data_IF_371384528192
#
_entry.id   IF_371384528192
#
_cell.length_a   1.000
_cell.length_b   1.000
_cell.length_c   1.000
_cell.angle_alpha   90.00
_cell.angle_beta   90.00
_cell.angle_gamma   90.00
#
_symmetry.space_group_name_H-M   'P 1'
#
loop_
_entity.id
_entity.type
_entity.pdbx_description
1 polymer ?
#
# COMPACT_ATOMS: atom_id res chain seq x y z
N UNK A 1 -26.52 17.82 14.05
CA UNK A 1 -27.00 16.94 13.98
C UNK A 1 -26.88 16.14 15.40
N UNK A 2 -27.99 15.16 15.90
CA UNK A 2 -27.95 14.92 16.92
C UNK A 2 -27.35 13.13 16.93
N UNK A 3 -26.26 12.80 17.55
CA UNK A 3 -26.21 11.76 17.65
C UNK A 3 -26.90 10.71 17.94
N UNK A 4 -27.25 9.77 17.46
CA UNK A 4 -28.45 8.31 17.71
C UNK A 4 -27.39 8.27 19.05
N UNK A 5 -28.62 8.25 19.98
CA UNK A 5 -28.24 7.26 21.49
C UNK A 5 -27.58 6.04 21.48
N UNK A 6 -26.61 5.52 22.74
CA UNK A 6 -26.18 4.26 22.30
C UNK A 6 -27.37 3.03 22.16
N UNK A 7 -28.61 3.53 22.96
CA UNK A 7 -29.76 2.56 22.92
C UNK A 7 -29.99 2.22 21.61
N UNK A 8 -30.33 3.60 20.99
CA UNK A 8 -30.68 3.45 19.57
C UNK A 8 -30.32 2.76 18.72
N UNK A 9 -28.64 3.38 18.78
CA UNK A 9 -27.53 2.32 17.86
C UNK A 9 -27.74 0.78 18.26
N UNK A 10 -27.87 0.29 19.09
CA UNK A 10 -27.96 -0.87 19.91
C UNK A 10 -29.46 -1.84 19.05
N UNK A 11 -30.64 -0.73 19.07
CA UNK A 11 -31.80 -1.78 18.88
C UNK A 11 -31.91 -1.22 17.38
N UNK A 12 -31.12 -0.94 16.14
CA UNK A 12 -30.93 -0.31 14.99
C UNK A 12 -31.27 -1.68 14.23
N UNK A 13 -32.06 -1.80 13.66
CA UNK A 13 -32.29 -3.33 12.66
C UNK A 13 -32.17 -2.33 11.15
N UNK A 14 -31.37 -3.15 10.66
CA UNK A 14 -30.87 -3.14 9.20
C UNK A 14 -32.18 -3.38 8.52
N UNK A 15 -32.62 -2.06 7.13
CA UNK A 15 -33.36 -2.79 6.55
C UNK A 15 -32.93 -3.61 5.67
N UNK A 16 -34.56 -4.57 4.83
CA UNK A 16 -34.15 -5.99 4.20
C UNK A 16 -33.29 -5.87 3.56
N UNK A 17 -33.23 -4.67 2.52
CA UNK A 17 -31.61 -4.61 1.22
C UNK A 17 -30.92 -4.44 1.41
N UNK A 18 -30.59 -4.03 3.07
CA UNK A 18 -29.51 -4.20 3.78
C UNK A 18 -28.56 -5.25 3.83
N UNK A 19 -29.63 -5.89 4.74
CA UNK A 19 -29.20 -6.98 5.05
C UNK A 19 -29.14 -8.32 3.76
N UNK A 20 -29.73 -8.22 3.01
CA UNK A 20 -30.00 -8.70 1.66
C UNK A 20 -28.42 -8.81 0.92
N UNK A 21 -27.92 -7.65 1.02
CA UNK A 21 -26.45 -7.28 0.33
C UNK A 21 -25.44 -7.58 1.27
N UNK A 22 -25.80 -7.79 2.79
CA UNK A 22 -24.19 -7.90 3.30
C UNK A 22 -24.86 -9.63 3.64
N UNK A 23 -25.57 -10.25 3.11
CA UNK A 23 -25.90 -11.83 3.00
C UNK A 23 -25.39 -12.10 1.93
N UNK A 24 -25.52 -11.59 0.88
CA UNK A 24 -24.93 -12.00 -0.75
C UNK A 24 -23.34 -11.70 0.03
N UNK A 25 -22.71 -11.30 0.49
CA UNK A 25 -20.92 -11.21 0.65
C UNK A 25 -20.63 -10.49 -0.05
N UNK A 26 -21.00 -9.68 -0.93
CA UNK A 26 -20.40 -8.81 -2.30
C UNK A 26 -20.91 -7.76 -2.81
N UNK A 27 -21.99 -6.94 -1.99
CA UNK A 27 -22.94 -5.95 -2.01
C UNK A 27 -23.55 -6.18 -3.44
N UNK A 28 -24.08 -7.31 -3.67
CA UNK A 28 -24.71 -7.72 -4.98
C UNK A 28 -24.43 -7.66 -6.26
N UNK A 29 -22.91 -8.24 -6.57
CA UNK A 29 -22.09 -8.38 -6.99
C UNK A 29 -21.94 -10.23 -7.10
N UNK A 30 -22.43 -10.87 -7.66
CA UNK A 30 -21.73 -12.00 -7.87
C UNK A 30 -20.77 -11.94 -9.09
N UNK A 31 -19.46 -12.32 -9.15
CA UNK A 31 -18.74 -12.24 -10.08
C UNK A 31 -19.08 -13.63 -10.07
N UNK A 32 -19.68 -14.14 -11.55
CA UNK A 32 -19.07 -14.98 -12.30
C UNK A 32 -17.99 -15.27 -13.01
N UNK A 33 -17.29 -16.30 -12.13
CA UNK A 33 -15.95 -16.79 -12.47
C UNK A 33 -15.94 -17.67 -13.84
N UNK A 34 -17.03 -18.13 -14.52
CA UNK A 34 -17.28 -18.70 -15.56
C UNK A 34 -17.29 -17.48 -16.51
N UNK A 35 -17.36 -16.20 -16.40
CA UNK A 35 -17.57 -14.85 -17.32
C UNK A 35 -16.30 -14.32 -17.68
N UNK A 36 -14.99 -15.11 -17.17
CA UNK A 36 -14.22 -14.66 -17.10
C UNK A 36 -13.49 -13.86 -18.88
N UNK A 37 -13.62 -12.87 -19.40
CA UNK A 37 -13.17 -12.23 -20.40
C UNK A 37 -12.06 -12.57 -20.68
N UNK A 38 -11.19 -13.32 -20.21
CA UNK A 38 -10.07 -13.74 -20.54
C UNK A 38 -10.06 -15.08 -20.89
N UNK A 39 -11.00 -15.94 -20.56
CA UNK A 39 -11.06 -17.42 -20.80
C UNK A 39 -10.56 -17.79 -22.27
N UNK A 40 -9.69 -18.64 -22.57
CA UNK A 40 -9.23 -18.98 -23.88
C UNK A 40 -8.24 -17.80 -24.22
N UNK A 41 -7.35 -16.88 -23.61
CA UNK A 41 -6.78 -16.22 -24.17
C UNK A 41 -5.27 -16.60 -24.08
N UNK A 42 -4.60 -16.74 -24.66
CA UNK A 42 -3.18 -17.38 -24.48
C UNK A 42 -2.44 -16.48 -24.19
N UNK A 43 -1.51 -16.60 -23.01
CA UNK A 43 -0.46 -15.61 -22.88
C UNK A 43 0.77 -15.94 -23.35
N UNK A 44 1.26 -15.09 -23.82
CA UNK A 44 2.74 -14.38 -24.54
C UNK A 44 3.88 -14.57 -23.60
N UNK A 45 3.30 -14.50 -21.99
CA UNK A 45 4.19 -14.10 -21.08
C UNK A 45 5.12 -15.11 -21.16
N UNK A 46 6.41 -14.72 -20.31
CA UNK A 46 7.61 -15.93 -20.18
C UNK A 46 8.37 -15.63 -20.98
N UNK A 47 8.85 -14.27 -22.26
CA UNK A 47 9.34 -14.81 -23.48
C UNK A 47 10.90 -14.35 -22.23
N UNK A 48 12.11 -15.29 -22.66
CA UNK A 48 13.27 -15.21 -22.50
C UNK A 48 14.28 -13.99 -23.47
N UNK A 49 13.56 -12.52 -22.57
CA UNK A 49 14.27 -11.56 -24.29
C UNK A 49 15.45 -10.79 -23.65
N UNK A 50 15.50 -11.35 -22.23
CA UNK A 50 16.62 -10.66 -21.70
C UNK A 50 16.75 -9.67 -20.68
N UNK A 51 15.80 -8.71 -20.72
CA UNK A 51 15.93 -7.32 -20.67
C UNK A 51 15.42 -7.46 -18.73
N UNK A 52 16.24 -6.82 -18.05
CA UNK A 52 16.14 -6.88 -16.53
C UNK A 52 15.71 -5.51 -15.78
N UNK A 53 15.07 -5.63 -14.71
CA UNK A 53 14.58 -4.44 -13.91
C UNK A 53 15.83 -3.13 -14.23
N UNK A 54 16.86 -3.26 -13.82
CA UNK A 54 18.19 -2.53 -13.93
C UNK A 54 18.08 -1.67 -14.82
N UNK A 55 17.97 -2.26 -16.12
CA UNK A 55 17.68 -1.53 -17.55
C UNK A 55 16.54 -0.87 -17.54
N UNK A 56 15.67 -0.23 -16.77
CA UNK A 56 14.41 0.51 -16.63
C UNK A 56 15.12 1.67 -15.42
N UNK A 57 16.09 1.48 -14.86
CA UNK A 57 16.23 2.72 -13.78
C UNK A 57 16.64 3.80 -14.73
N UNK A 58 16.21 4.90 -13.60
CA UNK A 58 16.22 6.16 -14.46
C UNK A 58 14.78 7.01 -15.36
N UNK A 59 13.85 5.58 -16.21
CA UNK A 59 13.01 5.52 -17.00
C UNK A 59 11.70 5.98 -16.35
N UNK A 60 11.13 7.39 -16.17
CA UNK A 60 10.10 7.94 -15.79
C UNK A 60 9.02 7.72 -16.24
N UNK A 61 8.62 7.16 -17.95
CA UNK A 61 7.85 7.73 -18.76
C UNK A 61 7.26 6.57 -18.91
N UNK A 62 6.10 6.42 -18.53
CA UNK A 62 5.13 5.37 -18.84
C UNK A 62 4.91 4.53 -19.63
N UNK A 63 4.96 5.02 -20.74
CA UNK A 63 4.95 4.60 -22.43
C UNK A 63 6.47 4.12 -22.96
N UNK A 64 7.26 4.21 -22.12
CA UNK A 64 8.60 3.63 -22.66
C UNK A 64 8.64 2.09 -22.50
N UNK A 65 8.82 1.22 -23.79
CA UNK A 65 8.83 0.23 -24.38
C UNK A 65 9.21 -0.93 -23.13
N UNK A 66 10.91 -0.67 -22.57
CA UNK A 66 11.02 -1.24 -21.15
C UNK A 66 10.18 -2.24 -20.62
N UNK A 67 8.86 -1.19 -20.09
CA UNK A 67 7.87 -1.64 -19.39
C UNK A 67 7.45 -2.96 -19.98
N UNK A 68 6.69 -3.01 -21.11
CA UNK A 68 6.35 -4.05 -21.72
C UNK A 68 7.04 -5.07 -22.24
N UNK A 69 8.17 -4.71 -22.11
CA UNK A 69 9.40 -5.89 -22.11
C UNK A 69 9.58 -6.81 -20.89
N UNK A 70 9.68 -5.89 -20.01
CA UNK A 70 9.71 -6.33 -19.11
C UNK A 70 8.54 -7.42 -18.06
N UNK A 71 7.40 -6.94 -18.74
CA UNK A 71 5.69 -7.64 -18.62
C UNK A 71 5.75 -8.66 -18.60
N UNK A 72 6.43 -8.35 -20.14
CA UNK A 72 6.56 -9.72 -21.43
C UNK A 72 7.70 -11.08 -20.74
N UNK A 73 8.80 -10.69 -20.57
CA UNK A 73 9.79 -11.16 -19.65
C UNK A 73 9.16 -12.40 -18.65
N UNK A 74 8.38 -11.46 -17.44
CA UNK A 74 8.06 -12.18 -16.61
C UNK A 74 6.82 -13.33 -16.74
N UNK A 75 7.20 -14.94 -16.09
CA UNK A 75 5.47 -15.49 -16.15
C UNK A 75 4.61 -14.82 -15.51
N UNK A 76 3.11 -15.68 -15.99
CA UNK A 76 2.28 -15.51 -15.14
C UNK A 76 2.12 -15.48 -13.98
N UNK A 77 3.06 -17.13 -13.53
CA UNK A 77 3.14 -16.82 -12.21
C UNK A 77 3.93 -16.45 -11.55
N UNK A 78 5.36 -15.67 -12.31
CA UNK A 78 6.25 -14.94 -11.22
C UNK A 78 4.66 -13.68 -11.16
N UNK A 79 3.82 -13.04 -11.90
CA UNK A 79 3.14 -12.08 -11.72
C UNK A 79 2.02 -12.33 -10.55
N UNK A 80 1.94 -13.57 -10.70
CA UNK A 80 0.44 -13.77 -9.95
C UNK A 80 0.96 -13.81 -7.96
N UNK A 81 2.50 -14.40 -7.95
CA UNK A 81 3.05 -14.59 -6.71
C UNK A 81 3.40 -12.99 -6.82
N UNK A 82 4.08 -11.91 -7.44
CA UNK A 82 4.26 -10.58 -7.16
C UNK A 82 2.74 -9.94 -6.34
N UNK A 83 1.74 -10.35 -6.95
CA UNK A 83 0.54 -9.83 -6.59
C UNK A 83 -0.36 -10.63 -5.38
N UNK A 84 -0.04 -11.86 -5.51
CA UNK A 84 -0.69 -12.31 -4.27
C UNK A 84 0.08 -12.45 -3.15
N UNK A 85 1.66 -12.19 -2.53
CA UNK A 85 2.44 -12.35 -1.70
C UNK A 85 2.90 -10.85 -1.40
N UNK A 86 2.38 -9.97 -2.00
CA UNK A 86 3.37 -8.50 -1.03
C UNK A 86 2.14 -8.25 -0.41
N UNK A 87 2.63 -7.60 0.62
CA UNK A 87 2.04 -6.79 2.01
C UNK A 87 3.30 -7.42 2.89
N UNK A 88 3.54 -6.34 3.56
CA UNK A 88 4.84 -5.44 4.24
C UNK A 88 6.34 -6.58 3.29
N UNK A 89 6.10 -6.71 2.47
CA UNK A 89 7.16 -6.65 1.30
C UNK A 89 6.46 -6.72 0.26
N UNK A 90 7.59 -6.75 -0.96
CA UNK A 90 7.25 -6.99 -2.26
C UNK A 90 8.38 -8.08 -2.92
N UNK A 91 7.71 -9.53 -3.32
CA UNK A 91 8.60 -10.44 -3.53
C UNK A 91 9.51 -10.45 -4.47
N UNK A 92 10.42 -11.14 -4.91
CA UNK A 92 11.64 -11.20 -5.46
C UNK A 92 10.67 -11.89 -7.14
N UNK A 93 11.63 -11.23 -8.16
CA UNK A 93 11.16 -11.27 -9.46
C UNK A 93 12.63 -11.94 -10.17
N UNK A 94 13.16 -13.37 -10.29
CA UNK A 94 14.37 -13.90 -10.67
C UNK A 94 14.04 -13.50 -12.15
N UNK A 95 13.58 -13.70 -13.01
CA UNK A 95 13.22 -13.75 -14.44
C UNK A 95 13.62 -11.85 -14.73
N UNK A 96 13.27 -11.03 -14.02
CA UNK A 96 13.66 -9.58 -14.52
C UNK A 96 14.99 -9.05 -13.37
N UNK A 97 15.40 -10.12 -12.77
CA UNK A 97 16.59 -9.47 -11.51
C UNK A 97 16.02 -8.30 -10.63
N UNK A 98 14.38 -8.46 -10.30
CA UNK A 98 13.87 -7.66 -9.25
C UNK A 98 14.11 -8.61 -8.12
N UNK A 99 15.02 -8.10 -6.93
CA UNK A 99 15.07 -8.82 -5.50
C UNK A 99 14.43 -8.48 -4.88
N UNK A 100 14.08 -9.04 -3.60
CA UNK A 100 12.64 -8.99 -2.57
C UNK A 100 12.83 -7.89 -1.65
N UNK A 101 11.79 -6.99 -1.75
CA UNK A 101 11.75 -5.84 -1.39
C UNK A 101 10.93 -5.59 0.29
N UNK A 102 11.95 -5.37 1.41
CA UNK A 102 11.35 -5.29 2.56
C UNK A 102 10.26 -3.74 3.09
N UNK A 103 9.19 -3.87 3.43
CA UNK A 103 8.75 -2.94 3.77
C UNK A 103 7.77 -2.53 5.11
N UNK A 104 8.27 -1.51 5.67
CA UNK A 104 7.53 -1.15 7.11
C UNK A 104 6.25 -0.56 7.39
N UNK A 105 6.11 -0.78 8.16
CA UNK A 105 4.59 0.06 9.09
C UNK A 105 5.71 1.51 9.52
N UNK A 106 5.30 2.30 9.86
CA UNK A 106 5.30 3.26 10.75
C UNK A 106 5.35 4.80 10.74
N UNK A 107 4.74 5.55 10.65
CA UNK A 107 4.33 7.38 9.85
C UNK A 107 5.14 8.00 10.84
N UNK A 108 5.58 7.34 12.12
CA UNK A 108 6.33 8.14 13.10
C UNK A 108 7.74 7.05 13.87
N UNK A 109 8.16 6.55 12.77
CA UNK A 109 9.36 5.61 13.44
C UNK A 109 9.31 4.18 12.77
N UNK A 110 10.19 3.31 12.01
CA UNK A 110 10.15 2.14 12.02
C UNK A 110 9.10 0.98 12.78
N UNK A 111 8.12 0.36 12.55
CA UNK A 111 7.71 -0.38 13.44
C UNK A 111 6.89 -1.54 12.52
N UNK A 112 7.51 -2.81 12.58
CA UNK A 112 6.80 -3.79 11.66
C UNK A 112 6.50 -4.99 12.90
N UNK A 113 5.84 -5.31 12.92
CA UNK A 113 5.01 -6.40 13.33
C UNK A 113 5.06 -8.04 12.98
N UNK A 114 5.30 -7.55 11.77
CA UNK A 114 5.51 -9.12 10.82
C UNK A 114 7.02 -9.63 10.94
N UNK A 115 8.05 -8.37 10.97
CA UNK A 115 9.38 -8.83 11.19
C UNK A 115 9.84 -8.95 12.82
N UNK A 116 9.43 -7.59 13.48
CA UNK A 116 10.19 -7.38 14.77
C UNK A 116 10.95 -6.69 14.27
N UNK A 117 10.70 -5.57 13.29
CA UNK A 117 11.82 -4.35 13.39
C UNK A 117 11.69 -3.29 13.92
N UNK A 118 11.97 -2.77 15.22
CA UNK A 118 12.00 -1.08 15.77
C UNK A 118 13.10 -0.43 15.30
N UNK A 119 12.57 0.85 15.43
CA UNK A 119 13.63 2.08 15.21
C UNK A 119 13.60 2.85 16.49
N UNK A 120 13.81 4.19 16.02
CA UNK A 120 13.85 5.35 17.08
C UNK A 120 12.18 5.72 16.64
N UNK A 121 11.54 5.81 17.58
CA UNK A 121 10.16 6.83 17.49
C UNK A 121 10.54 8.09 17.43
N UNK A 122 9.46 8.90 16.51
CA UNK A 122 9.75 10.33 16.56
C UNK A 122 8.45 11.25 17.16
N UNK A 123 8.27 11.98 17.07
CA UNK A 123 7.23 12.86 17.36
C UNK A 123 5.87 12.16 16.62
N UNK A 124 4.59 12.54 16.45
CA UNK A 124 3.63 12.39 15.84
C UNK A 124 3.47 13.72 14.72
N UNK A 125 3.33 13.15 13.64
CA UNK A 125 3.52 14.14 12.19
C UNK A 125 2.13 15.35 12.62
N UNK A 126 1.24 15.39 13.40
CA UNK A 126 0.10 16.69 13.80
C UNK A 126 1.59 17.62 15.18
N UNK A 127 2.02 16.47 15.62
CA UNK A 127 3.49 17.78 16.66
C UNK A 127 4.23 17.79 16.04
N UNK A 128 5.07 17.63 14.97
CA UNK A 128 5.82 17.43 13.50
C UNK A 128 5.06 19.16 12.76
N UNK A 129 4.12 18.30 12.68
CA UNK A 129 3.21 20.37 11.86
C UNK A 129 2.62 21.12 12.89
N UNK A 130 2.64 21.36 13.91
CA UNK A 130 2.16 22.47 15.16
C UNK A 130 3.41 23.00 14.98
N UNK A 131 4.90 22.57 14.72
CA UNK A 131 6.33 22.91 14.91
C UNK A 131 5.98 24.28 13.87
N UNK A 132 5.41 24.28 12.91
CA UNK A 132 6.10 25.07 12.16
C UNK A 132 7.40 25.42 11.51
N UNK A 133 7.57 24.24 11.36
CA UNK A 133 9.38 23.93 10.98
C UNK A 133 9.99 23.44 10.34
N UNK A 134 9.51 23.65 8.74
CA UNK A 134 10.06 23.02 7.55
C UNK A 134 11.40 22.26 7.65
N UNK A 135 12.16 22.46 8.41
CA UNK A 135 13.70 22.67 8.47
C UNK A 135 13.75 21.05 9.65
N UNK A 136 12.97 21.40 10.20
CA UNK A 136 12.41 20.12 11.14
C UNK A 136 12.35 18.73 10.45
N UNK A 137 11.12 18.90 9.57
CA UNK A 137 10.90 17.93 8.96
C UNK A 137 10.96 17.54 7.76
N UNK A 138 12.75 18.28 7.40
CA UNK A 138 13.55 18.04 6.79
C UNK A 138 14.33 16.73 7.12
N UNK A 139 14.68 17.34 8.60
CA UNK A 139 15.84 16.61 9.08
C UNK A 139 15.43 14.98 9.53
N UNK A 140 14.05 14.97 9.81
CA UNK A 140 13.39 14.06 10.71
C UNK A 140 13.21 13.13 9.14
N UNK A 141 12.78 13.50 8.40
CA UNK A 141 13.17 12.76 6.89
C UNK A 141 14.45 12.01 6.34
N UNK A 142 15.29 12.77 6.65
CA UNK A 142 16.85 12.23 6.91
C UNK A 142 17.21 11.04 7.79
N UNK A 143 16.85 11.88 8.71
CA UNK A 143 17.47 10.51 9.36
C UNK A 143 16.33 9.45 9.85
N UNK A 144 15.13 9.62 9.13
CA UNK A 144 14.47 7.99 8.84
C UNK A 144 14.88 7.26 7.84
N UNK A 145 14.87 8.05 6.49
CA UNK A 145 15.61 7.61 5.57
C UNK A 145 17.12 6.99 5.96
N UNK A 146 17.90 7.53 6.86
CA UNK A 146 19.32 7.00 7.10
C UNK A 146 18.64 5.51 8.32
N UNK A 147 17.69 5.65 9.15
CA UNK A 147 17.25 4.16 9.11
C UNK A 147 17.09 3.15 8.30
N UNK A 148 15.96 3.68 7.61
CA UNK A 148 15.76 2.46 6.74
C UNK A 148 16.61 2.05 6.05
N UNK A 149 17.61 2.82 5.83
CA UNK A 149 18.96 1.78 4.90
C UNK A 149 19.69 1.11 5.87
N UNK A 150 19.63 1.10 7.34
CA UNK A 150 21.09 0.32 8.04
C UNK A 150 19.69 -0.84 8.72
N UNK A 151 18.51 -0.86 8.63
CA UNK A 151 17.38 -2.13 8.85
C UNK A 151 17.04 -2.81 7.52
N UNK A 152 17.80 -2.33 6.11
CA UNK A 152 17.45 -3.13 5.05
C UNK A 152 15.94 -2.89 4.53
N UNK A 153 15.40 -1.59 5.02
CA UNK A 153 13.80 -1.34 4.36
C UNK A 153 14.01 -0.52 3.49
N UNK A 154 13.14 -0.91 2.48
CA UNK A 154 12.98 -0.58 1.10
C UNK A 154 11.99 0.39 0.87
N UNK A 155 10.73 0.47 1.28
CA UNK A 155 9.81 1.27 1.57
C UNK A 155 9.57 1.18 3.02
N UNK A 156 8.55 2.39 3.26
CA UNK A 156 7.57 2.66 4.14
C UNK A 156 6.23 3.15 4.21
N UNK A 157 5.42 2.67 5.01
CA UNK A 157 3.75 3.02 4.90
C UNK A 157 4.02 4.66 5.76
N UNK A 158 4.20 5.33 5.45
CA UNK A 158 4.51 7.27 6.10
C UNK A 158 4.93 7.50 5.27
N UNK A 159 5.12 9.09 5.44
CA UNK A 159 4.19 9.64 6.46
C UNK A 159 2.67 9.60 6.22
N UNK A 160 1.70 9.72 7.01
CA UNK A 160 0.40 10.19 6.51
C UNK A 160 -0.11 11.33 6.26
N UNK A 161 0.08 11.67 5.02
CA UNK A 161 -0.38 12.96 4.03
C UNK A 161 -1.60 12.88 4.21
N UNK A 162 -2.64 12.35 4.48
CA UNK A 162 -3.98 12.80 4.87
C UNK A 162 -4.18 14.30 5.62
N UNK A 163 -5.36 14.93 5.15
CA UNK A 163 -5.82 16.34 5.59
C UNK A 163 -7.09 15.61 5.96
N UNK A 164 -7.19 16.45 8.02
CA UNK A 164 -7.93 16.49 8.90
C UNK A 164 -9.63 16.65 7.90
N UNK A 165 -10.41 15.78 7.10
CA UNK A 165 -11.75 16.49 6.98
C UNK A 165 -12.90 16.15 7.84
N UNK A 166 -12.39 15.10 8.72
CA UNK A 166 -13.96 14.55 9.51
C UNK A 166 -13.03 14.80 11.12
N UNK A 167 -13.94 15.59 11.99
CA UNK A 167 -13.74 14.97 13.20
C UNK A 167 -13.81 13.88 13.81
N UNK A 168 -14.50 12.85 13.01
CA UNK A 168 -14.55 11.31 13.23
C UNK A 168 -13.74 10.56 12.72
N UNK A 169 -12.84 10.95 11.70
CA UNK A 169 -11.69 10.17 11.36
C UNK A 169 -11.10 9.78 12.77
N UNK A 170 -10.88 8.31 12.50
CA UNK A 170 -10.09 7.74 13.36
C UNK A 170 -9.04 7.80 13.75
N UNK A 171 -8.24 7.94 12.29
CA UNK A 171 -6.84 8.53 12.28
C UNK A 171 -6.25 9.67 12.21
N UNK A 172 -7.35 10.51 12.96
CA UNK A 172 -6.85 12.15 12.79
C UNK A 172 -5.55 12.36 13.16
N UNK A 173 -5.14 11.45 14.45
CA UNK A 173 -3.73 12.14 15.17
C UNK A 173 -2.89 11.52 14.30
N UNK A 174 -2.47 10.82 13.23
CA UNK A 174 -1.66 10.04 12.66
C UNK A 174 -0.98 10.88 11.68
N UNK A 175 -1.76 12.05 10.93
CA UNK A 175 -1.85 13.00 10.05
C UNK A 175 -0.96 14.36 10.29
N UNK A 176 -0.63 14.92 9.49
CA UNK A 176 -0.40 16.03 9.81
C UNK A 176 -0.97 17.58 10.21
N UNK A 177 -1.96 17.71 9.40
CA UNK A 177 -2.84 19.00 9.76
C UNK A 177 -4.00 18.58 8.55
N UNK A 178 -4.84 20.14 8.89
CA UNK A 178 -5.65 20.29 7.36
C UNK A 178 -4.68 21.15 6.94
N UNK A 179 -4.06 21.90 7.05
CA UNK A 179 -3.04 23.17 6.20
C UNK A 179 -1.67 21.87 5.50
#
# INVERSE_FOLDING_TARGET
GTYPSREASENATANAATIALLTNGNGGSTIDLNDDPAQGTTYTNGEKNGVMLADAAGIVDPDNAVWEQLMNHMSVDEMNNLYGNCGWCSPAVDSIGKPQATECDGPNGIHDLASGLEAAEYATETVLAATWNVDLALKEGEVYGDEDLVNGVSGTYGPGMNIHRSAFGGRAAEYYSED
#
